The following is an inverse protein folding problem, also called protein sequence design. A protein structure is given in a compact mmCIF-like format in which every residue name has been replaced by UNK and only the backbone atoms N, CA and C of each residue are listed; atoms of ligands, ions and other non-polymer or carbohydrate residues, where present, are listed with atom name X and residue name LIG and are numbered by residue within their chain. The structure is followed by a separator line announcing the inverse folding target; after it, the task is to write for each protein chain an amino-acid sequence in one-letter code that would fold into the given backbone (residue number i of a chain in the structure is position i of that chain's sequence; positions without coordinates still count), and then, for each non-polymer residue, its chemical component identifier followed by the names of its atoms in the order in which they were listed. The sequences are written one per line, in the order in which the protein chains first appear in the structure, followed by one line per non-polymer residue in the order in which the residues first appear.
data_IF_155385007586
#
_entry.id   IF_155385007586
#
_cell.length_a   1.000
_cell.length_b   1.000
_cell.length_c   1.000
_cell.angle_alpha   90.00
_cell.angle_beta   90.00
_cell.angle_gamma   90.00
#
_symmetry.space_group_name_H-M   'P 1'
#
loop_
_entity.id
_entity.type
_entity.pdbx_description
1 polymer ?
#
# COMPACT_ATOMS: atom_id res chain seq x y z
N UNK A 1 28.72 -31.86 17.25
CA UNK A 1 27.72 -31.09 15.73
C UNK A 1 27.33 -30.09 16.10
N UNK A 2 27.97 -29.03 16.73
CA UNK A 2 27.69 -27.51 16.84
C UNK A 2 28.47 -26.60 15.67
N UNK A 3 29.82 -27.37 14.95
CA UNK A 3 30.50 -26.08 14.88
C UNK A 3 30.70 -26.30 13.10
N UNK A 4 29.80 -27.12 12.43
CA UNK A 4 29.50 -26.98 10.90
C UNK A 4 27.40 -26.44 10.56
N UNK A 5 27.26 -25.82 11.91
CA UNK A 5 26.35 -24.86 11.60
C UNK A 5 26.72 -23.67 11.95
N UNK A 6 27.32 -23.00 12.02
CA UNK A 6 27.87 -21.72 12.38
C UNK A 6 28.94 -20.92 10.80
N UNK A 7 29.73 -22.45 10.51
CA UNK A 7 30.46 -21.95 9.56
C UNK A 7 29.44 -22.34 7.93
N UNK A 8 28.23 -22.62 7.94
CA UNK A 8 27.66 -22.12 6.55
C UNK A 8 26.70 -21.66 6.66
N UNK A 9 26.27 -20.86 7.83
CA UNK A 9 25.51 -19.34 8.55
C UNK A 9 26.34 -18.50 8.20
N UNK A 10 27.77 -18.67 8.14
CA UNK A 10 28.47 -17.13 7.70
C UNK A 10 28.97 -17.10 6.55
N UNK A 11 28.74 -17.90 5.91
CA UNK A 11 29.17 -18.55 4.39
C UNK A 11 27.64 -17.69 3.48
N UNK A 12 26.88 -18.10 3.89
CA UNK A 12 25.33 -17.31 3.14
C UNK A 12 25.15 -15.89 3.55
N UNK A 13 25.58 -15.37 4.76
CA UNK A 13 25.25 -14.02 5.19
C UNK A 13 25.20 -13.24 4.43
N UNK A 14 26.58 -13.12 3.73
CA UNK A 14 26.71 -11.78 2.50
C UNK A 14 25.73 -12.10 1.17
N UNK A 15 25.75 -13.60 0.84
CA UNK A 15 25.07 -13.34 -0.25
C UNK A 15 23.86 -13.22 0.02
N UNK A 16 23.06 -13.65 1.36
CA UNK A 16 21.32 -13.34 1.50
C UNK A 16 21.10 -11.63 1.42
N UNK A 17 22.46 -10.84 2.36
CA UNK A 17 22.04 -9.11 2.31
C UNK A 17 22.33 -8.43 0.80
N UNK A 18 23.35 -9.25 -0.10
CA UNK A 18 23.32 -9.08 -1.56
C UNK A 18 21.88 -9.02 -2.25
N UNK A 19 21.18 -10.24 -2.22
CA UNK A 19 20.07 -10.24 -2.50
C UNK A 19 19.12 -8.89 -2.18
N UNK A 20 19.27 -9.01 -0.70
CA UNK A 20 17.98 -8.20 -0.41
C UNK A 20 18.62 -6.38 -0.91
N UNK A 21 19.45 -6.36 -0.66
CA UNK A 21 19.94 -5.07 -1.46
C UNK A 21 19.55 -4.99 -3.15
N UNK A 22 19.66 -6.28 -4.02
CA UNK A 22 19.37 -6.15 -5.46
C UNK A 22 18.02 -5.70 -5.33
N UNK A 23 17.03 -6.67 -4.29
CA UNK A 23 15.82 -6.30 -3.72
C UNK A 23 15.05 -4.98 -3.91
N UNK A 24 16.04 -4.60 -3.28
CA UNK A 24 15.76 -2.90 -2.84
C UNK A 24 16.19 -1.97 -4.14
N UNK A 25 17.29 -2.08 -4.58
CA UNK A 25 18.01 -1.39 -5.92
C UNK A 25 16.86 -1.80 -7.15
N UNK A 26 16.44 -3.05 -7.42
CA UNK A 26 14.86 -3.23 -8.51
C UNK A 26 13.87 -2.60 -7.83
N UNK A 27 13.24 -2.16 -6.49
CA UNK A 27 12.58 -1.38 -5.94
C UNK A 27 12.65 0.24 -6.32
N UNK A 28 14.00 1.19 -6.28
CA UNK A 28 13.96 1.77 -6.32
C UNK A 28 14.46 2.01 -7.73
N UNK A 29 14.79 1.44 -8.77
CA UNK A 29 15.03 1.97 -10.19
C UNK A 29 13.86 1.91 -10.42
N UNK A 30 12.81 1.09 -10.49
CA UNK A 30 11.61 0.58 -11.22
C UNK A 30 10.71 1.79 -11.00
N UNK A 31 11.10 2.54 -9.29
CA UNK A 31 10.24 3.81 -9.22
C UNK A 31 10.80 4.74 -9.78
N UNK A 32 12.07 5.33 -9.89
CA UNK A 32 12.94 5.65 -10.59
C UNK A 32 12.31 6.22 -12.26
N UNK A 33 12.46 4.79 -12.69
CA UNK A 33 12.20 4.55 -14.14
C UNK A 33 10.82 5.30 -14.49
N UNK A 34 9.74 5.00 -13.73
CA UNK A 34 8.26 5.00 -13.20
C UNK A 34 8.12 7.19 -13.28
N UNK A 35 8.92 7.61 -11.72
CA UNK A 35 8.60 8.90 -12.56
C UNK A 35 9.34 9.86 -13.14
N UNK A 36 10.36 9.43 -13.70
CA UNK A 36 10.59 10.62 -14.83
C UNK A 36 10.82 9.95 -16.25
N UNK A 37 10.86 8.59 -16.37
CA UNK A 37 10.72 7.92 -17.93
C UNK A 37 8.80 8.44 -18.17
N UNK A 38 8.34 7.24 -17.60
CA UNK A 38 6.83 6.93 -17.65
C UNK A 38 5.73 7.90 -17.90
N UNK A 39 6.03 8.94 -16.64
CA UNK A 39 5.39 10.06 -16.57
C UNK A 39 4.96 11.26 -17.52
N UNK A 40 6.09 10.90 -19.10
CA UNK A 40 5.67 11.96 -19.89
C UNK A 40 4.85 11.12 -21.40
N UNK A 41 4.27 9.93 -20.73
CA UNK A 41 3.59 9.26 -21.78
C UNK A 41 2.12 8.95 -20.77
N UNK A 42 1.35 9.20 -22.11
CA UNK A 42 -0.24 8.83 -21.67
C UNK A 42 -0.64 7.71 -20.92
N UNK A 43 -1.61 7.71 -20.35
CA UNK A 43 -2.06 6.56 -20.04
C UNK A 43 -2.51 5.58 -21.32
N UNK A 44 -2.29 4.13 -21.10
CA UNK A 44 -2.79 3.47 -21.55
C UNK A 44 -1.53 2.44 -22.18
N UNK A 45 -1.58 1.74 -23.41
CA UNK A 45 -0.24 0.79 -23.62
C UNK A 45 0.74 1.45 -24.48
N UNK A 46 1.20 2.54 -24.63
CA UNK A 46 2.91 2.97 -24.44
C UNK A 46 3.06 3.20 -23.55
N UNK A 47 2.64 3.85 -22.34
CA UNK A 47 3.06 3.61 -20.87
C UNK A 47 3.63 2.47 -20.32
N UNK A 48 2.08 1.49 -20.83
CA UNK A 48 2.75 0.26 -20.30
C UNK A 48 3.81 -0.68 -20.85
N UNK A 49 4.00 -0.40 -22.07
CA UNK A 49 4.77 -0.83 -22.59
C UNK A 49 6.47 -0.38 -22.36
N UNK A 50 6.63 1.28 -21.93
CA UNK A 50 7.71 1.48 -21.17
C UNK A 50 7.87 1.38 -19.81
N UNK A 51 6.88 0.67 -19.07
CA UNK A 51 6.79 0.27 -17.44
C UNK A 51 7.02 -1.31 -17.54
N UNK A 52 6.95 -2.34 -18.66
CA UNK A 52 7.10 -3.53 -18.90
C UNK A 52 8.37 -3.99 -18.49
N UNK A 53 9.33 -3.09 -18.56
CA UNK A 53 10.51 -3.72 -17.93
C UNK A 53 10.78 -4.00 -16.45
N UNK A 54 10.58 -2.87 -15.72
CA UNK A 54 9.90 -2.41 -14.44
C UNK A 54 9.09 -3.23 -13.80
N UNK A 55 7.75 -3.73 -15.03
CA UNK A 55 6.48 -4.74 -14.18
C UNK A 55 7.06 -6.15 -14.17
N UNK A 56 8.02 -6.69 -14.75
CA UNK A 56 8.50 -7.92 -14.54
C UNK A 56 9.78 -7.78 -13.96
N UNK A 57 10.80 -7.24 -13.42
CA UNK A 57 11.58 -6.76 -12.05
C UNK A 57 10.77 -7.01 -10.83
N UNK A 58 10.05 -6.29 -11.18
CA UNK A 58 9.50 -6.31 -9.69
C UNK A 58 8.27 -7.35 -9.35
N UNK A 59 7.56 -8.31 -11.03
CA UNK A 59 7.32 -9.64 -10.79
C UNK A 59 8.10 -10.96 -10.14
N UNK A 60 9.52 -10.69 -10.77
CA UNK A 60 10.55 -11.85 -10.28
C UNK A 60 11.23 -11.61 -9.33
N UNK A 61 11.19 -10.41 -8.70
CA UNK A 61 11.98 -10.09 -7.34
C UNK A 61 12.18 -11.10 -6.11
N UNK A 62 10.71 -11.56 -5.97
CA UNK A 62 10.46 -12.67 -5.35
C UNK A 62 11.66 -14.31 -5.12
N UNK A 63 11.60 -14.12 -6.33
CA UNK A 63 11.62 -15.33 -6.62
C UNK A 63 14.24 -15.31 -6.66
N UNK A 64 14.44 -14.04 -6.06
CA UNK A 64 15.49 -14.03 -5.12
C UNK A 64 16.00 -14.86 -4.17
N UNK A 65 14.84 -14.98 -3.42
CA UNK A 65 14.58 -15.94 -1.95
C UNK A 65 14.39 -17.27 -2.95
N UNK A 66 14.57 -17.94 -1.55
CA UNK A 66 14.42 -19.90 -1.34
C UNK A 66 13.14 -19.60 -0.89
N UNK A 67 12.83 -20.77 -0.83
CA UNK A 67 11.73 -21.49 0.53
C UNK A 67 11.70 -21.60 1.41
N UNK A 68 13.43 -21.90 1.57
CA UNK A 68 13.71 -22.65 3.07
C UNK A 68 14.05 -20.75 3.52
N UNK A 69 13.23 -19.44 3.01
CA UNK A 69 13.80 -18.03 3.42
C UNK A 69 12.56 -17.48 3.75
N UNK A 70 11.61 -18.31 4.19
CA UNK A 70 9.82 -17.42 4.02
C UNK A 70 9.84 -16.14 4.39
N UNK A 71 10.77 -15.93 5.61
CA UNK A 71 10.53 -14.72 5.93
C UNK A 71 11.02 -13.36 4.77
N UNK A 72 12.08 -13.41 4.14
CA UNK A 72 12.79 -12.39 3.38
C UNK A 72 11.28 -12.85 1.94
N UNK A 73 11.45 -14.12 1.44
CA UNK A 73 10.58 -14.94 0.43
C UNK A 73 8.75 -13.84 0.49
N UNK A 74 8.84 -13.57 1.60
CA UNK A 74 7.62 -12.85 1.97
C UNK A 74 7.29 -11.29 2.05
N UNK A 75 7.91 -10.92 2.92
CA UNK A 75 8.71 -9.74 3.00
C UNK A 75 8.89 -8.83 1.41
N UNK A 76 9.57 -9.63 0.43
CA UNK A 76 10.11 -9.11 -0.82
C UNK A 76 8.61 -9.41 -1.90
N UNK A 77 8.38 -10.42 -1.53
CA UNK A 77 6.29 -10.43 -2.40
C UNK A 77 5.53 -9.66 -2.16
N UNK A 78 5.40 -9.13 -0.59
CA UNK A 78 4.82 -7.64 -0.37
C UNK A 78 5.09 -6.67 -0.45
N UNK A 79 6.60 -6.49 -0.89
CA UNK A 79 6.89 -4.89 -1.21
C UNK A 79 7.58 -4.63 -2.48
N UNK A 80 7.01 -6.14 -3.49
CA UNK A 80 7.59 -5.65 -4.98
C UNK A 80 5.78 -6.13 -5.56
N UNK A 81 5.73 -7.45 -5.41
CA UNK A 81 4.75 -7.71 -6.45
C UNK A 81 3.08 -7.14 -5.45
N UNK A 82 2.89 -7.16 -4.47
CA UNK A 82 1.43 -6.67 -4.04
C UNK A 82 1.34 -5.07 -4.01
N UNK A 83 2.43 -4.80 -3.83
CA UNK A 83 2.20 -2.89 -3.48
C UNK A 83 2.76 -2.17 -5.04
N UNK A 84 3.96 -1.97 -5.27
CA UNK A 84 4.58 -1.06 -6.15
C UNK A 84 3.93 -1.95 -7.53
N UNK A 85 3.98 -2.96 -8.09
CA UNK A 85 3.80 -3.49 -8.81
C UNK A 85 2.46 -3.15 -9.38
N UNK A 86 1.09 -3.33 -8.31
CA UNK A 86 -0.38 -3.16 -8.72
C UNK A 86 -0.41 -1.57 -8.59
N UNK A 87 0.39 -0.81 -8.38
CA UNK A 87 0.42 0.73 -7.90
C UNK A 87 0.69 0.91 -9.58
N UNK A 88 1.96 0.66 -9.62
CA UNK A 88 2.63 0.66 -11.59
C UNK A 88 1.50 0.54 -12.58
N UNK A 89 1.10 -0.72 -11.83
CA UNK A 89 -0.14 -0.98 -13.40
C UNK A 89 -1.05 -0.41 -13.18
N UNK A 90 -1.60 0.67 -11.87
CA UNK A 90 -2.94 1.25 -11.86
C UNK A 90 -2.37 2.65 -12.63
N UNK A 91 -1.05 3.20 -12.11
CA UNK A 91 -0.58 4.01 -12.93
C UNK A 91 -0.76 4.12 -14.49
N UNK A 92 -0.28 3.01 -14.56
CA UNK A 92 -0.48 2.66 -16.34
C UNK A 92 -1.06 2.78 -17.17
N UNK A 93 -2.13 2.26 -15.83
CA UNK A 93 -3.99 2.18 -17.10
C UNK A 93 -4.37 3.63 -16.49
N UNK A 94 -4.04 4.78 -16.06
CA UNK A 94 -4.08 6.13 -15.87
C UNK A 94 -5.44 5.86 -14.25
N UNK A 95 -4.89 5.25 -13.77
CA UNK A 95 -6.01 4.76 -12.62
C UNK A 95 -5.49 5.34 -11.04
N UNK A 96 -5.56 5.04 -10.31
CA UNK A 96 -5.61 4.85 -8.69
C UNK A 96 -4.60 6.67 -7.84
N UNK A 97 -3.89 6.81 -7.30
CA UNK A 97 -3.35 7.91 -6.68
C UNK A 97 -2.48 8.06 -7.28
N UNK A 98 -1.31 7.57 -8.20
CA UNK A 98 -0.48 7.98 -9.03
C UNK A 98 -1.19 8.74 -10.45
N UNK A 99 -2.14 8.40 -10.84
CA UNK A 99 -2.67 8.87 -11.90
C UNK A 99 -2.27 10.59 -12.03
N UNK A 100 -2.40 11.11 -11.27
CA UNK A 100 -2.92 12.81 -10.72
C UNK A 100 -1.20 12.75 -10.92
N UNK A 101 -0.15 12.29 -11.34
CA UNK A 101 1.18 12.79 -10.62
C UNK A 101 1.89 13.73 -10.67
N UNK A 102 1.39 14.67 -11.70
CA UNK A 102 1.79 16.02 -11.65
C UNK A 102 1.79 16.98 -10.58
N UNK A 103 0.94 16.62 -9.95
CA UNK A 103 0.44 17.32 -8.42
C UNK A 103 1.88 17.16 -7.39
N UNK A 104 2.57 15.46 -7.57
CA UNK A 104 3.19 14.96 -6.47
C UNK A 104 5.04 15.30 -7.26
N UNK A 105 5.72 15.94 -5.82
CA UNK A 105 7.25 15.82 -6.01
C UNK A 105 7.95 14.62 -6.37
N UNK A 106 9.03 14.61 -7.01
CA UNK A 106 9.62 13.07 -7.19
C UNK A 106 9.58 11.73 -5.61
N UNK A 107 10.09 12.71 -4.43
CA UNK A 107 9.85 12.06 -2.75
C UNK A 107 8.66 11.78 -3.00
N UNK A 108 7.53 12.14 -3.14
CA UNK A 108 6.08 12.14 -3.15
C UNK A 108 5.29 10.99 -3.72
N UNK A 109 5.59 11.16 -5.22
CA UNK A 109 6.09 9.99 -5.80
C UNK A 109 6.18 8.29 -5.59
N UNK A 110 7.64 8.38 -5.70
CA UNK A 110 8.23 7.22 -4.99
C UNK A 110 7.71 6.64 -3.52
N UNK A 111 7.51 7.72 -2.58
CA UNK A 111 6.94 7.31 -1.83
C UNK A 111 5.24 6.65 -1.95
N UNK A 112 4.32 7.26 -2.72
CA UNK A 112 3.47 6.92 -2.98
C UNK A 112 3.43 5.55 -3.48
N UNK A 113 4.17 5.26 -4.86
CA UNK A 113 4.36 4.16 -5.17
C UNK A 113 4.66 2.99 -4.32
N UNK A 114 6.20 3.03 -3.23
CA UNK A 114 6.67 1.94 -2.62
C UNK A 114 5.94 2.00 -1.74
N UNK A 115 5.32 2.92 -0.78
CA UNK A 115 4.44 2.64 0.41
C UNK A 115 3.62 2.36 0.07
N UNK A 116 2.33 1.64 1.37
CA UNK A 116 1.61 1.32 1.58
C UNK A 116 0.63 2.79 1.88
N UNK A 117 0.70 3.95 0.77
CA UNK A 117 0.22 4.96 1.81
C UNK A 117 -1.38 5.31 0.60
N UNK A 118 -2.16 6.10 1.59
CA UNK A 118 -3.60 6.31 0.67
C UNK A 118 -3.97 7.83 1.37
N UNK A 119 -4.15 8.43 0.28
CA UNK A 119 -4.16 9.70 0.02
C UNK A 119 -6.07 10.13 1.05
N UNK A 120 -6.23 10.92 1.65
CA UNK A 120 -7.05 11.34 1.93
C UNK A 120 -8.42 11.91 0.68
N UNK A 121 -9.11 11.73 0.25
CA UNK A 121 -9.93 12.28 -0.69
C UNK A 121 -10.15 13.62 -0.87
N UNK A 122 -9.74 14.39 -2.10
CA UNK A 122 -9.89 15.88 -1.64
C UNK A 122 -11.59 16.26 -1.83
N UNK A 123 -11.74 17.02 -0.69
CA UNK A 123 -13.01 17.49 -0.40
C UNK A 123 -13.27 18.49 -1.99
N UNK A 124 -13.90 17.75 -2.87
CA UNK A 124 -14.51 19.20 -4.19
C UNK A 124 -15.96 19.60 -3.35
N UNK A 125 -15.07 21.15 -3.16
CA UNK A 125 -16.05 22.24 -2.89
C UNK A 125 -17.40 22.13 -3.96
N UNK A 126 -18.08 21.81 -3.62
CA UNK A 126 -19.62 22.24 -4.39
C UNK A 126 -20.62 21.83 -3.02
N UNK A 127 -21.05 23.15 -2.90
CA UNK A 127 -22.37 23.07 -1.85
C UNK A 127 -23.26 22.11 -1.23
N UNK A 128 -23.44 21.00 -1.95
CA UNK A 128 -23.39 19.52 -1.33
C UNK A 128 -23.61 18.74 -0.72
N UNK A 129 -23.82 19.26 0.54
CA UNK A 129 -23.42 17.94 1.76
C UNK A 129 -23.93 16.69 1.26
N UNK A 130 -22.82 15.95 0.69
CA UNK A 130 -22.65 14.63 0.53
C UNK A 130 -22.42 14.30 2.00
N UNK A 131 -23.04 13.29 2.36
CA UNK A 131 -22.73 12.92 3.81
C UNK A 131 -21.45 12.15 3.76
N UNK A 132 -20.46 12.52 4.89
CA UNK A 132 -19.17 12.47 5.14
C UNK A 132 -19.12 10.93 4.43
N UNK A 133 -17.82 10.69 3.59
CA UNK A 133 -17.40 9.11 3.10
C UNK A 133 -17.36 8.71 4.73
N UNK A 134 -18.21 7.57 5.08
CA UNK A 134 -18.50 6.56 6.33
C UNK A 134 -16.53 6.56 6.47
N UNK A 135 -16.10 6.84 7.83
CA UNK A 135 -14.76 6.70 8.06
C UNK A 135 -13.87 6.60 8.33
N UNK A 136 -13.11 7.67 7.03
CA UNK A 136 -11.53 7.43 6.99
C UNK A 136 -11.44 8.32 7.90
N UNK A 137 -10.32 8.02 8.73
CA UNK A 137 -9.57 8.80 10.03
C UNK A 137 -8.20 9.28 9.10
N UNK A 138 -8.28 10.59 9.29
CA UNK A 138 -6.63 11.41 8.99
C UNK A 138 -5.61 10.95 9.75
N UNK A 139 -4.30 10.54 9.18
CA UNK A 139 -3.41 10.15 10.03
C UNK A 139 -2.28 11.04 10.12
N UNK A 140 -2.52 11.32 12.11
CA UNK A 140 -1.69 12.41 12.55
C UNK A 140 -0.69 11.49 13.75
N UNK A 141 0.36 12.66 13.99
CA UNK A 141 1.58 11.62 14.75
C UNK A 141 1.64 11.09 16.18
N UNK A 142 0.07 12.01 16.80
CA UNK A 142 -0.22 11.06 17.84
C UNK A 142 -1.55 10.10 17.62
N UNK A 143 -2.23 9.81 16.55
CA UNK A 143 -3.14 9.08 16.45
C UNK A 143 -2.10 7.33 16.00
N UNK A 144 -1.27 7.71 15.41
CA UNK A 144 -0.40 6.60 14.81
C UNK A 144 0.46 6.31 15.97
N UNK A 145 1.02 6.72 16.87
CA UNK A 145 2.09 6.41 17.98
C UNK A 145 0.96 5.38 18.89
N UNK A 146 -0.01 6.79 19.14
CA UNK A 146 -1.06 5.87 20.71
C UNK A 146 -1.41 4.07 19.76
N UNK A 147 -1.78 3.99 18.47
CA UNK A 147 -2.33 3.17 17.73
C UNK A 147 -1.74 2.03 17.66
N UNK A 148 -0.14 2.45 17.40
CA UNK A 148 1.20 1.26 17.42
C UNK A 148 1.36 1.04 19.37
N UNK A 149 0.92 1.97 20.04
CA UNK A 149 1.39 0.96 20.92
C UNK A 149 0.58 0.59 21.88
N UNK A 150 -0.73 0.64 21.73
CA UNK A 150 -1.47 0.01 21.85
C UNK A 150 -1.34 -1.40 21.19
N UNK A 151 -1.11 -1.53 19.63
CA UNK A 151 -1.30 -2.63 18.96
C UNK A 151 0.13 -3.36 19.64
N UNK A 152 1.37 -2.90 19.75
CA UNK A 152 2.28 -3.77 20.03
C UNK A 152 2.08 -4.32 21.79
N UNK A 153 1.95 -3.22 22.76
CA UNK A 153 1.04 -3.51 24.05
C UNK A 153 0.41 -5.20 23.81
N UNK A 154 -1.08 -5.05 22.67
CA UNK A 154 -1.41 -5.93 22.88
C UNK A 154 -1.00 -7.23 22.10
N UNK A 155 -0.25 -7.10 20.95
CA UNK A 155 0.63 -8.36 20.73
C UNK A 155 1.80 -8.96 21.35
N UNK A 156 2.69 -8.05 22.23
CA UNK A 156 2.97 -8.52 23.30
C UNK A 156 2.70 -9.14 24.78
N UNK A 157 1.29 -9.14 25.12
CA UNK A 157 0.56 -9.76 25.89
C UNK A 157 0.14 -11.16 25.30
N UNK A 158 -0.30 -11.34 23.89
CA UNK A 158 -0.54 -12.16 23.42
C UNK A 158 0.54 -13.24 23.25
N UNK A 159 1.68 -12.54 22.66
CA UNK A 159 2.93 -13.49 23.00
C UNK A 159 3.32 -14.13 24.38
N UNK A 160 3.12 -13.12 25.58
CA UNK A 160 3.37 -13.56 26.90
C UNK A 160 2.47 -14.56 27.30
N UNK A 161 1.69 -14.81 27.24
CA UNK A 161 0.63 -15.52 27.50
C UNK A 161 1.13 -17.23 27.47
N UNK A 162 1.33 -17.85 28.57
CA UNK A 162 1.43 -19.25 28.32
C UNK A 162 0.42 -19.92 27.39
N UNK A 163 0.95 -21.13 26.57
CA UNK A 163 0.27 -21.62 25.08
C UNK A 163 -0.26 -22.16 25.99
N UNK A 164 -0.53 -23.07 26.95
CA UNK A 164 -1.12 -24.09 27.97
C UNK A 164 -2.38 -23.10 28.54
N UNK A 165 -2.03 -21.65 28.82
CA UNK A 165 -3.25 -21.14 29.57
C UNK A 165 -4.24 -20.64 28.10
N UNK A 166 -3.99 -20.46 27.40
CA UNK A 166 -4.87 -20.46 26.11
C UNK A 166 -5.34 -21.46 25.25
N UNK A 167 -4.91 -22.85 25.51
CA UNK A 167 -5.37 -24.42 25.01
C UNK A 167 -6.13 -24.36 26.48
N UNK A 168 -6.50 -24.47 27.62
CA UNK A 168 -7.23 -24.62 28.51
C UNK A 168 -8.57 -23.62 28.45
N UNK A 169 -8.71 -22.73 27.67
CA UNK A 169 -9.57 -21.92 27.87
C UNK A 169 -10.27 -21.85 26.27
N UNK A 170 -10.40 -23.37 25.86
CA UNK A 170 -10.72 -23.39 24.67
C UNK A 170 -10.61 -23.02 23.75
N UNK A 171 -10.36 -23.84 22.29
CA UNK A 171 -9.84 -23.06 20.88
C UNK A 171 -10.73 -22.11 20.62
N UNK A 172 -11.86 -21.38 20.94
CA UNK A 172 -12.18 -20.25 20.74
C UNK A 172 -10.91 -18.87 20.72
N UNK A 173 -10.70 -19.06 21.65
CA UNK A 173 -9.84 -18.11 22.92
C UNK A 173 -8.49 -17.86 21.92
N UNK A 174 -7.92 -19.03 21.91
CA UNK A 174 -7.00 -19.57 20.61
C UNK A 174 -6.96 -18.82 19.06
N UNK A 175 -8.20 -18.88 18.54
CA UNK A 175 -8.49 -18.43 17.38
C UNK A 175 -8.93 -16.66 17.45
N UNK A 176 -9.65 -16.17 18.46
CA UNK A 176 -9.41 -14.78 18.80
C UNK A 176 -7.89 -14.30 18.47
N UNK A 177 -7.39 -14.63 19.78
CA UNK A 177 -6.08 -14.48 19.85
C UNK A 177 -5.10 -14.39 18.82
N UNK A 178 -5.10 -15.74 17.83
CA UNK A 178 -4.63 -15.40 16.34
C UNK A 178 -5.32 -14.22 15.64
N UNK A 179 -6.39 -13.66 15.62
CA UNK A 179 -7.32 -12.70 14.48
C UNK A 179 -6.64 -11.39 15.43
N UNK A 180 -6.58 -11.43 16.37
CA UNK A 180 -6.11 -10.05 16.82
C UNK A 180 -4.95 -9.75 17.04
N UNK A 181 -4.09 -11.02 16.92
CA UNK A 181 -2.20 -11.08 16.73
C UNK A 181 -2.20 -10.52 15.65
N UNK A 182 -2.66 -11.38 14.16
CA UNK A 182 -2.48 -10.66 12.82
C UNK A 182 -3.29 -9.26 12.58
N UNK A 183 -3.66 -8.97 13.52
CA UNK A 183 -4.00 -7.59 13.08
C UNK A 183 -3.12 -6.47 13.30
N UNK A 184 -2.90 -6.63 14.93
CA UNK A 184 -2.16 -6.23 15.35
C UNK A 184 -0.70 -5.85 14.76
N UNK A 185 -0.10 -7.09 14.32
CA UNK A 185 1.11 -7.26 13.18
C UNK A 185 1.32 -6.62 12.05
N UNK A 186 -0.27 -7.04 11.31
CA UNK A 186 -0.18 -6.30 9.57
C UNK A 186 -0.44 -4.81 9.88
N UNK A 187 -1.34 -4.31 10.78
CA UNK A 187 -1.68 -2.95 11.32
C UNK A 187 -0.31 -2.15 11.40
N UNK A 188 0.02 -2.65 12.78
CA UNK A 188 1.73 -1.86 13.40
C UNK A 188 2.57 -1.97 12.13
N UNK A 189 2.25 -2.69 11.27
CA UNK A 189 3.75 -2.48 9.88
C UNK A 189 3.67 -1.05 9.27
N UNK A 190 1.80 -1.48 9.10
CA UNK A 190 1.78 -0.16 8.31
C UNK A 190 1.94 1.27 8.70
N UNK A 191 1.34 1.26 10.12
CA UNK A 191 1.57 2.57 10.94
C UNK A 191 2.67 3.01 10.92
N UNK A 192 3.65 2.12 10.97
CA UNK A 192 5.48 2.18 11.21
C UNK A 192 5.60 2.76 9.55
N UNK A 193 5.39 2.29 8.20
CA UNK A 193 5.57 2.72 7.54
C UNK A 193 4.92 3.93 6.96
N UNK A 194 3.62 3.95 7.54
CA UNK A 194 2.62 5.45 7.41
C UNK A 194 3.72 6.99 8.17
N UNK A 195 3.87 6.55 9.73
CA UNK A 195 4.70 7.32 10.34
C UNK A 195 6.06 8.07 10.11
N UNK A 196 7.20 6.94 9.23
CA UNK A 196 8.11 7.30 8.44
C UNK A 196 7.75 8.15 7.16
N UNK A 197 6.56 8.39 6.69
CA UNK A 197 5.98 9.21 5.41
C UNK A 197 5.29 10.32 5.46
N UNK A 198 5.19 10.56 6.78
CA UNK A 198 4.48 11.89 7.54
C UNK A 198 5.00 13.31 7.23
N UNK A 199 6.61 13.11 7.15
CA UNK A 199 7.50 14.66 7.17
C UNK A 199 6.80 15.21 5.38
N UNK A 200 6.31 13.83 4.80
CA UNK A 200 6.27 14.12 3.09
C UNK A 200 5.18 15.15 2.52
N UNK A 201 4.36 15.70 3.78
CA UNK A 201 3.40 16.80 3.27
C UNK A 201 2.39 16.48 2.80
N UNK A 202 1.50 15.03 2.49
CA UNK A 202 0.81 14.86 2.17
C UNK A 202 -0.38 14.29 3.15
N UNK A 203 -1.54 14.22 2.62
CA UNK A 203 -2.59 14.21 3.89
C UNK A 203 -2.90 12.69 3.49
N UNK A 204 -2.42 11.97 4.49
CA UNK A 204 -2.67 10.82 4.18
C UNK A 204 -3.72 10.15 5.17
N UNK A 205 -4.30 9.26 4.74
CA UNK A 205 -5.52 8.30 6.28
C UNK A 205 -4.51 7.28 6.44
N UNK A 206 -5.48 6.71 7.94
CA UNK A 206 -4.72 5.47 8.14
C UNK A 206 -5.34 4.09 8.02
N UNK A 207 -3.99 3.30 7.36
CA UNK A 207 -4.17 2.02 6.68
C UNK A 207 -5.38 1.09 7.26
N UNK A 208 -5.43 1.32 8.36
CA UNK A 208 -6.68 0.33 8.93
C UNK A 208 -7.32 1.31 10.36
N UNK A 209 -8.74 1.60 10.07
CA UNK A 209 -9.22 2.52 11.17
C UNK A 209 -10.33 1.60 11.74
N UNK A 210 -10.17 1.06 12.72
CA UNK A 210 -11.32 0.23 13.92
C UNK A 210 -11.99 -0.81 12.98
N UNK A 211 -11.77 -1.88 12.26
CA UNK A 211 -12.01 -2.40 11.63
C UNK A 211 -13.17 -3.33 12.53
N UNK A 212 -12.86 -3.86 13.35
CA UNK A 212 -13.94 -4.72 14.69
C UNK A 212 -15.09 -4.00 14.70
N UNK A 213 -15.24 -2.30 14.74
CA UNK A 213 -16.59 -1.42 14.67
C UNK A 213 -17.38 -1.24 13.21
N UNK A 214 -17.20 -1.86 11.95
CA UNK A 214 -17.65 -2.46 11.46
C UNK A 214 -19.35 -2.27 11.50
N UNK A 215 -20.35 -1.84 10.80
CA UNK A 215 -21.43 -1.62 10.53
C UNK A 215 -21.93 -2.68 9.75
N UNK A 216 -21.27 -2.95 8.39
CA UNK A 216 -21.53 -3.65 7.12
C UNK A 216 -20.35 -4.50 6.87
N UNK A 217 -20.40 -5.47 6.08
CA UNK A 217 -19.25 -6.08 5.55
C UNK A 217 -18.75 -4.99 3.97
N UNK A 218 -19.37 -3.95 3.57
CA UNK A 218 -18.89 -3.14 2.66
C UNK A 218 -18.09 -2.01 3.43
N UNK A 219 -18.37 -1.44 4.57
CA UNK A 219 -17.89 -0.51 5.35
C UNK A 219 -15.93 -1.33 5.68
N UNK A 220 -16.43 -2.62 6.30
CA UNK A 220 -15.30 -2.64 7.00
C UNK A 220 -14.35 -3.45 5.47
N UNK A 221 -14.48 -3.53 4.57
CA UNK A 221 -13.42 -4.10 3.54
C UNK A 221 -13.38 -2.71 2.75
N UNK A 222 -14.12 -1.85 2.38
CA UNK A 222 -14.31 -0.65 1.88
C UNK A 222 -13.18 0.80 2.26
N UNK A 223 -13.62 0.48 3.60
CA UNK A 223 -12.86 1.73 4.33
C UNK A 223 -12.10 1.09 5.89
N UNK A 224 -12.04 0.62 6.26
CA UNK A 224 -11.74 0.23 7.39
C UNK A 224 -10.54 -0.93 7.64
N UNK A 225 -10.51 -1.92 6.73
CA UNK A 225 -9.28 -2.90 6.71
C UNK A 225 -8.20 -2.41 5.76
N UNK A 226 -7.35 -2.79 5.53
CA UNK A 226 -6.44 -2.54 4.90
C UNK A 226 -6.84 -1.17 3.55
N UNK A 227 -7.22 -0.54 3.67
CA UNK A 227 -7.23 0.53 2.78
C UNK A 227 -6.62 0.82 1.41
N UNK A 228 -5.31 0.85 1.48
CA UNK A 228 -4.72 0.49 0.85
C UNK A 228 -4.79 -0.26 -0.47
N UNK A 229 -4.87 -1.53 -0.27
CA UNK A 229 -5.43 -2.90 -0.81
C UNK A 229 -6.69 -2.55 -1.50
N UNK A 230 -7.55 -2.22 -0.50
CA UNK A 230 -9.12 -2.09 -0.75
C UNK A 230 -9.22 -1.02 -1.89
N UNK A 231 -8.19 0.24 -2.14
CA UNK A 231 -8.41 1.37 -3.14
C UNK A 231 -7.78 0.52 -4.61
N UNK A 232 -6.94 -0.05 -4.29
CA UNK A 232 -6.08 -0.86 -5.30
C UNK A 232 -7.39 -1.94 -6.20
N UNK A 233 -7.69 -2.78 -5.04
CA UNK A 233 -8.68 -3.50 -6.16
C UNK A 233 -9.59 -2.88 -6.55
N UNK A 234 -10.57 -1.56 -5.87
CA UNK A 234 -11.16 -0.41 -6.60
C UNK A 234 -11.05 -0.12 -8.09
N UNK A 235 -9.90 0.09 -8.05
CA UNK A 235 -8.84 0.60 -9.17
C UNK A 235 -8.99 0.07 -10.11
N UNK A 236 -8.14 -1.38 -9.77
CA UNK A 236 -7.93 -2.14 -11.04
C UNK A 236 -8.74 -3.45 -11.67
N UNK A 237 -10.11 -3.32 -10.66
CA UNK A 237 -10.94 -4.28 -10.74
C UNK A 237 -12.23 -3.79 -11.07
N UNK A 238 -12.94 -3.65 -9.85
CA UNK A 238 -14.19 -2.82 -9.75
C UNK A 238 -14.29 -1.70 -10.69
N UNK A 239 -13.47 -0.57 -10.40
CA UNK A 239 -13.88 0.67 -12.16
C UNK A 239 -13.92 0.58 -13.24
N UNK A 240 -12.62 -0.28 -13.32
CA UNK A 240 -12.60 -0.89 -15.11
C UNK A 240 -13.86 -1.89 -15.43
N UNK A 241 -14.66 -2.38 -14.71
CA UNK A 241 -15.63 -3.33 -14.72
C UNK A 241 -16.93 -2.41 -15.08
N UNK A 242 -17.28 -1.55 -13.70
CA UNK A 242 -18.40 -0.97 -13.65
C UNK A 242 -18.41 0.25 -15.05
N UNK A 243 -17.12 0.91 -15.71
CA UNK A 243 -16.85 1.84 -16.04
C UNK A 243 -16.98 0.90 -18.05
N UNK A 244 -16.99 -0.40 -18.05
CA UNK A 244 -16.29 -0.74 -19.52
C UNK A 244 -15.29 -0.78 -19.97
N UNK A 245 -14.39 -0.12 -19.48
CA UNK A 245 -13.08 0.66 -19.97
C UNK A 245 -11.75 0.20 -18.69
N UNK A 246 -11.13 -0.55 -19.53
CA UNK A 246 -9.95 -1.01 -18.46
C UNK A 246 -8.93 0.90 -18.67
N UNK A 247 -8.59 1.11 -19.60
CA UNK A 247 -7.59 2.54 -19.54
C UNK A 247 -8.55 3.76 -19.54
N UNK A 248 -8.54 4.44 -18.26
CA UNK A 248 -8.93 6.06 -17.81
C UNK A 248 -8.34 6.75 -18.24
N UNK A 249 -8.38 7.50 -19.57
CA UNK A 249 -7.70 8.37 -19.88
C UNK A 249 -8.66 10.15 -19.34
N UNK A 250 -7.65 10.82 -18.96
CA UNK A 250 -8.53 11.88 -18.62
C UNK A 250 -9.04 12.77 -19.28
N UNK A 251 -10.20 12.48 -19.24
CA UNK A 251 -10.90 13.89 -20.41
C UNK A 251 -10.87 15.05 -19.53
N UNK A 252 -10.51 16.21 -20.37
CA UNK A 252 -10.30 17.46 -20.49
C UNK A 252 -11.64 18.03 -19.41
N UNK A 253 -11.67 19.33 -18.81
CA UNK A 253 -12.97 19.94 -18.65
C UNK A 253 -13.83 19.93 -19.51
N UNK A 254 -15.11 19.83 -18.66
CA UNK A 254 -16.20 19.64 -19.98
C UNK A 254 -16.42 20.82 -20.90
N UNK A 255 -16.92 20.61 -22.03
CA UNK A 255 -16.88 21.88 -22.71
C UNK A 255 -17.21 23.46 -22.26
N UNK A 256 -18.39 22.46 -21.18
CA UNK A 256 -19.48 24.04 -20.55
C UNK A 256 -18.56 24.43 -19.73
N UNK A 257 -17.17 24.25 -18.97
CA UNK A 257 -16.72 24.41 -18.19
C UNK A 257 -15.49 25.83 -18.54
N UNK A 258 -14.98 24.94 -19.89
CA UNK A 258 -14.33 25.54 -21.14
C UNK A 258 -14.71 27.26 -21.34
N UNK A 259 -16.68 27.08 -21.87
CA UNK A 259 -17.15 28.55 -21.91
C UNK A 259 -17.03 29.17 -21.12
N UNK A 260 -17.35 28.61 -20.01
CA UNK A 260 -17.62 29.85 -18.60
C UNK A 260 -16.14 29.88 -18.32
N UNK A 261 -15.45 29.64 -18.80
CA UNK A 261 -13.89 30.05 -18.08
C UNK A 261 -13.33 31.14 -19.54
N UNK A 262 -13.75 30.86 -20.76
CA UNK A 262 -13.74 31.79 -21.61
C UNK A 262 -14.65 33.32 -21.68
N UNK A 263 -15.69 32.73 -20.87
CA UNK A 263 -16.70 33.98 -21.40
C UNK A 263 -16.17 35.10 -19.86
N UNK A 264 -15.59 34.47 -18.42
CA UNK A 264 -14.84 34.82 -17.05
C UNK A 264 -13.29 36.05 -17.66
N UNK A 265 -12.94 35.63 -19.13
CA UNK A 265 -11.95 36.16 -19.54
C UNK A 265 -12.19 37.34 -20.45
N UNK A 266 -13.84 37.42 -20.78
CA UNK A 266 -13.51 38.58 -21.83
C UNK A 266 -14.49 39.50 -20.56
#
# INVERSE_FOLDING_TARGET
MSTLGGTLLGQYWPLYWARVCIAALILFLSGLWAARGATRSPPGVQRLLLCLPSLLCLALAPLLFSTDEPIALTATAYLSERLPLTKLLAFCLGRGALADHHRFSLRQFLSLLLMPLVLMPEHQGTGHQQPRPFHLTRATPHTLLTALAVKCLTLSLIIALPKTSIAFAGGHLERLALVVGMYCAMSGMLDLALLACLHLGLNLAMPFNQPFLSASLTEFWGMRWNVPQAQLLKALCYEPIMEGRLIRVKEGPPPEQQQQQQQQQQ
#
